data_IF_800031844373
#
_entry.id   IF_800031844373
#
_cell.length_a   1.000
_cell.length_b   1.000
_cell.length_c   1.000
_cell.angle_alpha   90.00
_cell.angle_beta   90.00
_cell.angle_gamma   90.00
#
_symmetry.space_group_name_H-M   'P 1'
#
loop_
_entity.id
_entity.type
_entity.pdbx_description
1 polymer ?
#
# COMPACT_ATOMS: atom_id res chain seq x y z
N UNK A 1 -39.89 34.21 9.47
CA UNK A 1 -40.45 32.97 9.60
C UNK A 1 -38.93 31.78 8.87
N UNK A 2 -37.35 32.64 9.10
CA UNK A 2 -36.34 31.44 8.00
C UNK A 2 -35.28 31.43 9.01
N UNK A 3 -35.35 31.54 10.19
CA UNK A 3 -34.49 31.35 11.10
C UNK A 3 -34.38 29.82 12.12
N UNK A 4 -35.75 29.46 12.27
CA UNK A 4 -36.25 28.34 12.78
C UNK A 4 -35.72 27.31 12.43
N UNK A 5 -35.74 26.87 10.86
CA UNK A 5 -35.17 25.75 10.10
C UNK A 5 -33.89 25.47 10.57
N UNK A 6 -33.23 26.41 10.86
CA UNK A 6 -31.74 25.98 11.00
C UNK A 6 -31.43 25.49 12.32
N UNK A 7 -31.87 25.23 13.15
CA UNK A 7 -31.54 24.98 14.50
C UNK A 7 -31.83 23.33 14.70
N UNK A 8 -32.24 22.63 13.21
CA UNK A 8 -32.55 21.17 13.38
C UNK A 8 -31.20 20.24 12.72
N UNK A 9 -30.59 21.26 11.93
CA UNK A 9 -29.08 20.48 11.72
C UNK A 9 -28.05 20.61 12.50
N UNK A 10 -28.37 19.85 13.52
CA UNK A 10 -27.14 19.47 14.06
C UNK A 10 -26.02 18.41 13.53
N UNK A 11 -25.16 19.13 12.82
CA UNK A 11 -24.30 18.50 12.19
C UNK A 11 -22.93 18.06 13.07
N UNK A 12 -23.31 18.29 14.36
CA UNK A 12 -22.49 17.54 15.52
C UNK A 12 -22.21 16.48 16.04
N UNK A 13 -21.26 15.44 14.83
CA UNK A 13 -21.27 14.33 14.90
C UNK A 13 -21.42 13.27 13.74
N UNK A 14 -21.84 13.63 12.76
CA UNK A 14 -22.49 12.57 11.59
C UNK A 14 -21.50 12.63 10.72
N UNK A 15 -20.04 11.96 11.04
CA UNK A 15 -19.38 11.79 9.97
C UNK A 15 -17.71 11.95 10.47
N UNK A 16 -17.43 12.72 12.15
CA UNK A 16 -16.66 12.10 11.96
C UNK A 16 -15.78 10.74 12.62
N UNK A 17 -16.50 10.12 13.34
CA UNK A 17 -16.60 8.39 13.46
C UNK A 17 -16.54 7.69 12.36
N UNK A 18 -17.71 7.99 11.31
CA UNK A 18 -18.00 7.15 9.78
C UNK A 18 -16.64 7.27 8.89
N UNK A 19 -16.01 8.52 8.70
CA UNK A 19 -15.31 8.52 8.10
C UNK A 19 -13.72 8.26 8.68
N UNK A 20 -13.79 7.77 9.87
CA UNK A 20 -12.54 7.15 10.95
C UNK A 20 -12.58 5.64 10.41
N UNK A 21 -13.38 5.28 10.34
CA UNK A 21 -13.99 3.74 9.86
C UNK A 21 -13.44 3.33 8.63
N UNK A 22 -14.54 4.21 8.05
CA UNK A 22 -13.86 4.26 6.39
C UNK A 22 -12.53 3.88 5.71
N UNK A 23 -12.29 5.23 6.41
CA UNK A 23 -10.28 5.77 6.43
C UNK A 23 -9.66 4.75 7.14
N UNK A 24 -10.18 3.50 7.88
CA UNK A 24 -9.32 2.61 8.68
C UNK A 24 -9.83 1.39 7.52
N UNK A 25 -10.76 1.15 7.45
CA UNK A 25 -10.90 0.13 6.00
C UNK A 25 -9.92 0.51 4.96
N UNK A 26 -10.11 1.70 4.15
CA UNK A 26 -9.01 1.79 2.87
C UNK A 26 -7.31 1.40 3.21
N UNK A 27 -7.14 2.25 4.86
CA UNK A 27 -6.07 2.31 4.87
C UNK A 27 -4.85 0.29 4.84
N UNK A 28 -6.26 -0.36 5.59
CA UNK A 28 -6.19 -2.22 5.66
C UNK A 28 -6.17 -2.21 4.40
N UNK A 29 -6.88 -2.26 3.08
CA UNK A 29 -6.95 -2.81 2.11
C UNK A 29 -5.74 -2.20 1.17
N UNK A 30 -5.32 -0.83 1.46
CA UNK A 30 -3.82 0.00 0.88
C UNK A 30 -2.80 -1.19 1.08
N UNK A 31 -2.65 -1.24 2.11
CA UNK A 31 -1.58 -2.20 3.26
C UNK A 31 -1.60 -3.73 2.25
N UNK A 32 -2.62 -4.28 1.87
CA UNK A 32 -2.66 -5.09 1.24
C UNK A 32 -2.33 -4.95 -0.02
N UNK A 33 -2.88 -4.39 -1.29
CA UNK A 33 -1.82 -4.08 -2.28
C UNK A 33 -0.85 -3.56 -2.05
N UNK A 34 -0.73 -2.89 -1.46
CA UNK A 34 1.23 -2.41 -1.62
C UNK A 34 1.87 -3.48 -1.34
N UNK A 35 1.65 -4.07 -0.14
CA UNK A 35 2.36 -4.98 0.06
C UNK A 35 2.40 -6.87 -0.97
N UNK A 36 1.64 -6.61 -1.95
CA UNK A 36 1.60 -7.51 -2.89
C UNK A 36 2.33 -6.98 -3.80
N UNK A 37 1.78 -6.26 -4.26
CA UNK A 37 2.26 -5.34 -5.49
C UNK A 37 3.72 -4.25 -5.61
N UNK A 38 3.98 -3.97 -4.02
CA UNK A 38 4.69 -3.16 -4.30
C UNK A 38 6.38 -3.47 -4.55
N UNK A 39 6.12 -4.72 -4.25
CA UNK A 39 7.97 -5.67 -4.84
C UNK A 39 7.68 -5.33 -6.21
N UNK A 40 6.70 -5.98 -7.01
CA UNK A 40 6.77 -6.33 -8.52
C UNK A 40 6.94 -4.91 -9.18
N UNK A 41 6.37 -4.03 -8.70
CA UNK A 41 6.86 -2.26 -9.17
C UNK A 41 7.54 -2.37 -9.07
N UNK A 42 8.37 -2.49 -7.88
CA UNK A 42 9.54 -2.04 -7.48
C UNK A 42 10.79 -2.83 -8.63
N UNK A 43 10.48 -4.00 -8.53
CA UNK A 43 11.10 -4.61 -10.01
C UNK A 43 11.00 -3.99 -11.24
N UNK A 44 10.28 -3.94 -11.66
CA UNK A 44 9.87 -3.02 -13.15
C UNK A 44 10.99 -1.64 -12.90
N UNK A 45 10.88 -1.04 -11.24
CA UNK A 45 11.72 0.48 -11.69
C UNK A 45 13.08 -0.05 -11.47
N UNK A 46 13.42 -0.96 -10.82
CA UNK A 46 15.00 -1.55 -10.74
C UNK A 46 15.75 -2.09 -12.14
N UNK A 47 14.63 -2.71 -12.55
CA UNK A 47 15.30 -3.42 -14.23
C UNK A 47 15.47 -1.90 -15.18
N UNK A 48 14.41 -1.27 -15.16
CA UNK A 48 14.31 0.15 -16.22
C UNK A 48 15.51 1.27 -15.89
N UNK A 49 15.58 1.11 -14.72
CA UNK A 49 17.04 2.16 -13.97
C UNK A 49 18.45 1.39 -14.24
N UNK A 50 18.23 0.26 -14.33
CA UNK A 50 19.26 -0.46 -14.63
C UNK A 50 19.81 -0.17 -16.12
N UNK A 51 18.59 -0.72 -17.03
CA UNK A 51 18.60 -0.17 -18.44
C UNK A 51 19.16 1.27 -18.93
N UNK A 52 18.59 2.03 -18.02
CA UNK A 52 18.85 3.18 -18.08
C UNK A 52 20.47 3.76 -18.04
N UNK A 53 20.83 3.19 -16.82
CA UNK A 53 21.86 3.52 -16.56
C UNK A 53 23.05 2.32 -17.49
N UNK A 54 22.85 1.75 -18.19
CA UNK A 54 23.76 1.34 -19.35
C UNK A 54 24.10 -0.17 -19.09
N UNK A 55 23.66 -0.75 -18.04
CA UNK A 55 24.18 -1.88 -17.54
C UNK A 55 22.51 -2.95 -17.95
N UNK A 56 22.84 -3.48 -18.97
CA UNK A 56 21.77 -4.41 -19.82
C UNK A 56 21.89 -5.75 -18.41
N UNK A 57 21.39 -5.41 -17.47
CA UNK A 57 20.70 -6.53 -16.43
C UNK A 57 19.95 -7.54 -17.28
N UNK A 58 20.57 -8.65 -17.92
CA UNK A 58 19.40 -9.79 -18.31
C UNK A 58 18.80 -10.17 -18.24
N UNK A 59 17.07 -9.78 -17.48
CA UNK A 59 16.11 -9.79 -16.78
C UNK A 59 15.48 -10.90 -17.09
N UNK A 60 15.96 -11.66 -16.20
CA UNK A 60 15.71 -13.24 -15.92
C UNK A 60 14.40 -12.74 -14.75
N UNK A 61 13.42 -12.50 -15.32
CA UNK A 61 11.99 -12.90 -14.71
C UNK A 61 12.58 -13.94 -13.86
N UNK A 62 12.49 -13.45 -12.23
CA UNK A 62 12.74 -14.92 -11.42
C UNK A 62 10.87 -14.74 -10.63
N UNK A 63 10.97 -15.97 -11.03
CA UNK A 63 9.60 -15.93 -10.91
C UNK A 63 9.32 -16.03 -9.32
N UNK A 64 8.41 -15.35 -8.57
CA UNK A 64 8.77 -14.77 -7.19
C UNK A 64 8.28 -15.59 -6.48
N UNK A 65 8.86 -16.50 -6.08
CA UNK A 65 8.56 -17.55 -4.54
C UNK A 65 8.01 -16.89 -3.93
N UNK A 66 6.77 -16.79 -3.73
CA UNK A 66 6.17 -16.24 -2.45
C UNK A 66 6.76 -17.27 -1.31
N UNK A 67 7.45 -16.78 -0.44
CA UNK A 67 8.10 -17.08 0.58
C UNK A 67 6.77 -17.12 1.51
N UNK A 68 6.56 -18.08 2.13
CA UNK A 68 4.98 -18.51 2.94
C UNK A 68 5.33 -17.50 4.45
N UNK A 69 4.49 -16.32 4.47
CA UNK A 69 4.17 -15.93 5.82
C UNK A 69 5.38 -14.38 5.97
N UNK A 70 4.61 -13.30 5.28
CA UNK A 70 4.99 -12.09 5.74
C UNK A 70 3.37 -11.85 6.16
N UNK A 71 3.68 -11.77 8.16
CA UNK A 71 2.93 -11.19 8.84
C UNK A 71 3.70 -9.80 9.47
N UNK A 72 2.45 -9.04 10.34
CA UNK A 72 2.61 -7.83 10.81
C UNK A 72 4.01 -7.06 11.20
N UNK A 73 4.98 -8.47 11.62
CA UNK A 73 6.19 -8.23 12.20
C UNK A 73 7.16 -8.26 11.40
N UNK A 74 6.65 -8.75 10.22
CA UNK A 74 7.82 -8.48 9.27
C UNK A 74 8.19 -7.81 8.02
N UNK A 75 6.74 -6.79 8.30
CA UNK A 75 7.24 -6.05 7.42
C UNK A 75 8.10 -4.87 7.23
N UNK A 76 8.40 -4.54 5.88
CA UNK A 76 9.65 -3.84 6.12
C UNK A 76 11.01 -4.10 6.29
N UNK A 77 11.05 -5.45 6.89
CA UNK A 77 12.48 -6.07 7.04
C UNK A 77 12.60 -7.03 6.10
N UNK A 78 13.54 -6.74 4.83
CA UNK A 78 14.21 -7.48 3.84
C UNK A 78 15.21 -8.69 4.40
N UNK A 79 13.99 -9.59 4.32
CA UNK A 79 15.31 -10.90 4.60
C UNK A 79 16.00 -11.42 3.19
N UNK A 80 17.04 -10.73 3.29
CA UNK A 80 17.81 -11.12 2.21
C UNK A 80 18.54 -12.78 2.44
N UNK A 81 17.76 -13.80 2.33
CA UNK A 81 18.52 -14.92 2.71
C UNK A 81 19.54 -15.36 2.10
N UNK A 82 20.74 -15.10 1.88
CA UNK A 82 22.28 -15.37 1.83
C UNK A 82 21.78 -15.90 0.38
N UNK A 83 22.40 -15.21 -0.63
CA UNK A 83 22.71 -16.05 -2.65
C UNK A 83 21.94 -15.00 -3.17
N UNK A 84 21.75 -13.90 -3.22
CA UNK A 84 21.78 -12.43 -4.03
C UNK A 84 22.28 -11.55 -3.54
#
# INVERSE_FOLDING_TARGET
MRHLLKLLRSDKGQGMSEYLIIVALVAIAAIGVVTVFGRDVRELFSGTTDSLAGNQATNTAVKANVRQSKNLKTFGTYNATRGD
#
